data_IF_553321005756
#
_entry.id   IF_553321005756
#
_cell.length_a   1.000
_cell.length_b   1.000
_cell.length_c   1.000
_cell.angle_alpha   90.00
_cell.angle_beta   90.00
_cell.angle_gamma   90.00
#
_symmetry.space_group_name_H-M   'P 1'
#
loop_
_entity.id
_entity.type
_entity.pdbx_description
1 polymer ?
#
# COMPACT_ATOMS: atom_id res chain seq x y z
N UNK A 1 0.33 -16.10 14.94
CA UNK A 1 0.67 -14.32 15.36
C UNK A 1 1.67 -14.00 14.29
N UNK A 2 0.88 -13.29 13.03
CA UNK A 2 1.69 -12.71 11.92
C UNK A 2 1.00 -11.52 11.65
N UNK A 3 1.33 -10.29 11.99
CA UNK A 3 0.61 -8.89 10.77
C UNK A 3 1.75 -8.57 9.77
N UNK A 4 1.57 -8.75 8.24
CA UNK A 4 2.47 -8.37 7.21
C UNK A 4 1.53 -7.24 6.84
N UNK A 5 2.42 -6.67 5.85
CA UNK A 5 1.86 -5.72 4.63
C UNK A 5 3.13 -6.17 3.45
N UNK A 6 2.09 -6.64 1.96
CA UNK A 6 2.78 -6.38 0.63
C UNK A 6 2.56 -5.30 0.14
N UNK A 7 3.59 -5.18 -0.63
CA UNK A 7 3.12 -3.86 -2.15
C UNK A 7 3.22 -4.68 -3.00
N UNK A 8 1.87 -4.46 -3.61
CA UNK A 8 1.72 -5.20 -4.94
C UNK A 8 1.37 -4.22 -5.56
N UNK A 9 1.02 -5.05 -6.94
CA UNK A 9 0.90 -3.91 -8.48
C UNK A 9 -0.24 -4.33 -9.05
N UNK A 10 -1.70 -3.48 -9.28
CA UNK A 10 -3.04 -3.90 -9.83
C UNK A 10 -3.10 -4.59 -11.05
N UNK A 11 -3.61 -5.88 -11.37
CA UNK A 11 -3.85 -6.24 -12.31
C UNK A 11 -5.34 -6.51 -12.95
N UNK A 12 -6.12 -5.71 -12.77
CA UNK A 12 -7.55 -5.83 -12.71
C UNK A 12 -8.23 -4.53 -12.18
N UNK A 13 -9.30 -4.64 -12.09
CA UNK A 13 -10.14 -3.30 -11.45
C UNK A 13 -10.27 -3.90 -9.94
N UNK A 14 -9.89 -2.81 -9.06
CA UNK A 14 -9.67 -2.88 -7.49
C UNK A 14 -10.29 -1.69 -6.94
N UNK A 15 -10.83 -1.89 -6.15
CA UNK A 15 -11.15 -0.07 -5.12
C UNK A 15 -10.29 -0.26 -3.84
N UNK A 16 -9.99 0.91 -3.50
CA UNK A 16 -9.33 1.14 -2.38
C UNK A 16 -10.40 0.85 -1.45
N UNK A 17 -10.06 0.20 -0.09
CA UNK A 17 -10.89 0.41 1.25
C UNK A 17 -10.73 1.44 1.83
N UNK A 18 -10.05 2.72 1.87
CA UNK A 18 -9.51 3.63 2.35
C UNK A 18 -10.61 4.73 1.92
N UNK A 19 -10.60 4.96 0.56
CA UNK A 19 -11.12 6.11 0.29
C UNK A 19 -12.34 5.62 -1.75
N UNK A 20 -12.30 4.51 -1.31
CA UNK A 20 -13.30 4.11 -2.45
C UNK A 20 -12.89 4.52 -4.05
N UNK A 21 -11.44 5.12 -4.18
CA UNK A 21 -10.81 5.29 -5.45
C UNK A 21 -10.94 4.05 -6.11
N UNK A 22 -10.96 3.82 -7.48
CA UNK A 22 -10.81 2.66 -8.34
C UNK A 22 -9.42 2.86 -8.23
N UNK A 23 -8.72 1.62 -8.26
CA UNK A 23 -7.49 1.71 -8.67
C UNK A 23 -7.06 0.59 -10.02
N UNK A 24 -6.26 1.17 -11.02
CA UNK A 24 -6.19 0.12 -12.06
C UNK A 24 -4.38 -0.26 -12.83
N UNK A 25 -4.17 -0.69 -13.57
CA UNK A 25 -2.80 -1.24 -13.63
C UNK A 25 -2.61 0.35 -14.10
N UNK A 26 -0.95 0.47 -13.93
CA UNK A 26 -0.09 -0.31 -13.02
C UNK A 26 -0.19 -0.06 -11.67
N UNK A 27 -0.92 0.44 -11.25
CA UNK A 27 -0.94 1.34 -9.93
C UNK A 27 -0.73 0.30 -8.98
N UNK A 28 0.51 0.88 -7.87
CA UNK A 28 0.61 -0.06 -6.21
C UNK A 28 -0.62 -0.03 -5.45
N UNK A 29 -0.42 -0.61 -5.05
CA UNK A 29 -1.46 -0.52 -3.55
C UNK A 29 -0.62 -1.54 -2.08
N UNK A 30 -1.08 -1.05 -1.35
CA UNK A 30 -0.57 -1.92 -0.06
C UNK A 30 -1.51 -2.99 0.27
N UNK A 31 -1.37 -4.19 0.55
CA UNK A 31 -2.50 -5.16 0.46
C UNK A 31 -1.91 -5.83 2.65
N UNK A 32 -2.85 -5.27 3.17
CA UNK A 32 -2.38 -5.43 5.14
C UNK A 32 -3.46 -6.29 5.18
N UNK A 33 -2.46 -7.47 6.12
CA UNK A 33 -2.98 -8.51 6.87
C UNK A 33 -2.79 -8.49 8.24
N UNK A 34 -3.70 -8.10 9.07
CA UNK A 34 -3.93 -7.69 10.25
C UNK A 34 -3.90 -9.00 11.35
N UNK A 35 -3.80 -9.52 12.49
CA UNK A 35 -4.61 -10.43 12.93
C UNK A 35 -6.09 -10.06 13.67
N UNK A 36 -6.87 -11.22 13.55
CA UNK A 36 -8.43 -10.92 13.44
C UNK A 36 -8.70 -9.76 12.92
N UNK A 37 -8.40 -9.14 11.74
CA UNK A 37 -9.43 -8.42 11.27
C UNK A 37 -9.64 -8.96 9.76
N UNK A 38 -10.29 -8.51 8.84
CA UNK A 38 -10.29 -8.63 7.03
C UNK A 38 -9.06 -7.84 6.51
N UNK A 39 -8.45 -8.56 5.90
CA UNK A 39 -7.33 -7.79 4.66
C UNK A 39 -7.61 -7.01 4.16
N UNK A 40 -7.05 -5.41 4.21
CA UNK A 40 -7.71 -4.36 3.41
C UNK A 40 -6.61 -4.15 2.57
N UNK A 41 -7.37 -3.35 1.67
CA UNK A 41 -6.43 -2.94 0.43
C UNK A 41 -6.49 -1.69 0.26
N UNK A 42 -5.51 -0.97 0.12
CA UNK A 42 -5.04 0.53 0.18
C UNK A 42 -4.23 1.30 -1.07
N UNK A 43 -4.75 2.36 -1.74
CA UNK A 43 -4.01 3.05 -2.40
C UNK A 43 -2.96 3.67 -1.98
N UNK A 44 -1.95 4.06 -2.83
CA UNK A 44 -0.32 4.61 -2.26
C UNK A 44 -0.90 5.61 -1.03
N UNK A 45 -1.52 6.84 -1.18
CA UNK A 45 -2.04 7.70 -0.60
C UNK A 45 -2.76 7.27 0.72
N UNK A 46 -3.51 6.33 0.75
CA UNK A 46 -4.52 5.71 1.71
C UNK A 46 -3.54 5.19 3.09
N UNK A 47 -2.13 4.00 2.39
CA UNK A 47 -0.78 3.84 2.54
C UNK A 47 -0.25 4.75 3.38
N UNK A 48 0.31 5.99 2.64
CA UNK A 48 1.28 6.80 3.37
C UNK A 48 0.59 7.66 4.12
N UNK A 49 -0.94 8.00 4.42
CA UNK A 49 -1.37 8.66 5.24
C UNK A 49 -1.82 7.43 6.42
N UNK A 50 -2.04 6.38 6.41
CA UNK A 50 -1.83 5.67 7.27
C UNK A 50 -0.17 4.98 7.79
N UNK A 51 0.48 5.56 7.71
CA UNK A 51 2.06 4.95 7.41
C UNK A 51 2.51 3.51 7.08
N UNK A 52 1.56 3.12 6.37
CA UNK A 52 1.97 1.26 5.65
C UNK A 52 2.96 2.02 4.76
N UNK A 53 3.01 3.17 4.09
CA UNK A 53 3.85 3.26 3.00
C UNK A 53 4.94 4.74 3.10
N UNK A 54 6.55 4.19 3.17
CA UNK A 54 7.07 5.40 3.51
C UNK A 54 8.26 5.77 2.73
N UNK A 55 8.38 7.11 2.41
CA UNK A 55 9.61 7.54 1.50
C UNK A 55 10.91 7.05 2.44
N UNK A 56 11.84 6.99 1.54
CA UNK A 56 13.41 6.49 2.17
C UNK A 56 14.26 7.75 1.07
N UNK A 57 14.84 8.44 1.58
CA UNK A 57 15.76 9.07 0.74
C UNK A 57 17.00 8.33 0.99
N UNK A 58 17.98 7.59 -0.49
CA UNK A 58 19.34 7.21 0.09
C UNK A 58 20.44 8.42 -0.15
N UNK A 59 21.72 8.09 -0.16
CA UNK A 59 22.81 8.95 -0.11
C UNK A 59 23.06 9.58 -1.20
N UNK A 60 22.34 9.59 -2.37
CA UNK A 60 22.48 10.13 -3.45
C UNK A 60 21.14 10.87 -4.18
N UNK A 61 20.56 10.90 -3.10
CA UNK A 61 19.08 11.91 -3.38
C UNK A 61 18.02 11.34 -4.30
N UNK A 62 17.86 10.47 -3.83
CA UNK A 62 17.23 9.60 -4.90
C UNK A 62 15.98 9.14 -3.89
N UNK A 63 15.19 9.33 -3.92
CA UNK A 63 13.41 9.05 -2.69
C UNK A 63 12.97 7.67 -3.34
N UNK A 64 13.16 6.82 -2.15
CA UNK A 64 12.14 5.57 -3.11
C UNK A 64 11.40 5.16 -1.71
N UNK A 65 10.23 4.99 -2.71
CA UNK A 65 8.74 4.31 -1.48
C UNK A 65 8.90 3.13 -1.35
N UNK A 66 8.69 2.57 -0.11
CA UNK A 66 8.57 1.12 0.15
C UNK A 66 7.22 0.89 1.19
N UNK A 67 6.30 -0.17 0.75
CA UNK A 67 5.76 -0.81 1.87
C UNK A 67 5.89 -1.46 3.02
N UNK A 68 6.05 -1.34 4.41
CA UNK A 68 6.64 -1.33 5.58
C UNK A 68 6.49 -3.20 5.75
#
# INVERSE_FOLDING_TARGET
MASWIAGLIVTGELVCDGCGKPMRHPERYGYICEEGKEPVRLCEQCSRARGYLVSRGDERGREMDSFL
#
